data_IF_288577464407
#
_entry.id   IF_288577464407
#
_cell.length_a   1.000
_cell.length_b   1.000
_cell.length_c   1.000
_cell.angle_alpha   90.00
_cell.angle_beta   90.00
_cell.angle_gamma   90.00
#
_symmetry.space_group_name_H-M   'P 1'
#
loop_
_entity.id
_entity.type
_entity.pdbx_description
1 polymer ?
#
# COMPACT_ATOMS: atom_id res chain seq x y z
N UNK A 1 39.03 -0.67 -32.40
CA UNK A 1 38.95 -1.80 -30.98
C UNK A 1 38.38 -0.85 -30.20
N UNK A 2 37.28 -0.86 -29.83
CA UNK A 2 36.27 0.03 -28.97
C UNK A 2 36.40 -0.74 -27.33
N UNK A 3 36.40 -0.10 -26.37
CA UNK A 3 36.43 -0.22 -25.19
C UNK A 3 35.31 0.33 -24.83
N UNK A 4 33.96 0.54 -24.85
CA UNK A 4 33.04 0.80 -23.79
C UNK A 4 31.86 0.96 -24.28
N UNK A 5 30.39 0.71 -23.89
CA UNK A 5 29.27 -0.37 -23.86
C UNK A 5 28.74 -0.80 -23.34
N UNK A 6 29.73 -1.42 -22.12
CA UNK A 6 29.39 -2.68 -21.40
C UNK A 6 28.85 -2.65 -20.06
N UNK A 7 28.36 -1.50 -19.43
CA UNK A 7 27.86 -0.78 -18.33
C UNK A 7 26.23 0.03 -18.56
N UNK A 8 25.87 0.42 -19.23
CA UNK A 8 24.69 0.79 -20.08
C UNK A 8 23.31 0.70 -19.66
N UNK A 9 23.77 -0.74 -20.16
CA UNK A 9 22.07 -1.87 -20.60
C UNK A 9 21.85 -2.80 -19.12
N UNK A 10 22.47 -2.90 -18.56
CA UNK A 10 22.30 -4.03 -17.46
C UNK A 10 21.72 -3.36 -16.39
N UNK A 11 21.83 -1.99 -16.14
CA UNK A 11 21.12 -1.03 -15.14
C UNK A 11 19.71 -0.94 -15.14
N UNK A 12 19.44 -1.01 -16.69
CA UNK A 12 18.12 -0.47 -17.41
C UNK A 12 17.52 -1.73 -17.17
N UNK A 13 17.57 -2.80 -17.73
CA UNK A 13 16.89 -4.03 -17.88
C UNK A 13 16.72 -4.80 -16.44
N UNK A 14 17.85 -4.53 -15.10
CA UNK A 14 17.37 -4.69 -13.98
C UNK A 14 16.51 -4.06 -13.54
N UNK A 15 16.65 -3.32 -13.36
CA UNK A 15 15.34 -1.52 -13.37
C UNK A 15 14.40 -2.33 -13.16
N UNK A 16 13.83 -2.50 -14.63
CA UNK A 16 12.47 -2.53 -15.58
C UNK A 16 11.96 -4.24 -15.08
N UNK A 17 12.77 -4.74 -14.68
CA UNK A 17 12.51 -6.57 -14.03
C UNK A 17 11.59 -6.27 -12.53
N UNK A 18 11.68 -5.41 -11.78
CA UNK A 18 11.40 -5.99 -10.09
C UNK A 18 10.44 -4.97 -9.38
N UNK A 19 10.59 -3.34 -10.59
CA UNK A 19 9.34 -2.32 -10.05
C UNK A 19 8.42 -2.83 -10.10
N UNK A 20 7.69 -3.71 -11.12
CA UNK A 20 6.11 -3.89 -10.69
C UNK A 20 5.52 -4.90 -9.72
N UNK A 21 6.61 -5.53 -9.27
CA UNK A 21 5.79 -6.66 -8.38
C UNK A 21 6.07 -6.01 -6.88
N UNK A 22 7.39 -5.56 -6.45
CA UNK A 22 7.43 -4.94 -5.62
C UNK A 22 6.25 -3.77 -4.93
N UNK A 23 6.17 -3.00 -6.31
CA UNK A 23 4.70 -1.83 -5.68
C UNK A 23 3.71 -2.30 -5.11
N UNK A 24 3.10 -3.57 -5.51
CA UNK A 24 1.40 -3.91 -5.44
C UNK A 24 2.24 -5.41 -4.19
N UNK A 25 3.67 -5.39 -4.05
CA UNK A 25 3.91 -6.62 -3.13
C UNK A 25 4.04 -6.26 -1.45
N UNK A 26 4.50 -4.94 -1.54
CA UNK A 26 5.00 -3.96 -0.07
C UNK A 26 3.67 -3.43 0.31
N UNK A 27 3.09 -2.93 -0.30
CA UNK A 27 1.11 -2.36 0.72
C UNK A 27 0.75 -3.24 0.81
N UNK A 28 0.75 -4.52 0.42
CA UNK A 28 0.06 -5.51 0.69
C UNK A 28 0.56 -6.60 2.02
N UNK A 29 2.09 -6.45 2.32
CA UNK A 29 2.57 -6.89 3.36
C UNK A 29 1.67 -5.94 4.18
N UNK A 30 2.05 -4.65 4.17
CA UNK A 30 1.78 -4.07 4.74
C UNK A 30 0.67 -3.86 5.29
N UNK A 31 -0.56 -3.73 4.57
CA UNK A 31 -1.78 -3.61 4.91
C UNK A 31 -2.59 -4.85 5.95
N UNK A 32 -1.93 -6.40 5.32
CA UNK A 32 -1.93 -7.81 6.03
C UNK A 32 -1.29 -7.41 7.64
N UNK A 33 0.19 -6.66 8.04
CA UNK A 33 0.76 -6.66 8.63
C UNK A 33 -0.27 -6.09 9.76
N UNK A 34 -0.75 -4.49 9.23
CA UNK A 34 -1.43 -3.67 9.62
C UNK A 34 -3.11 -4.24 10.56
N UNK A 35 -3.87 -4.56 9.86
CA UNK A 35 -4.59 -5.98 9.90
C UNK A 35 -4.88 -7.24 11.08
N UNK A 36 -3.34 -7.74 10.79
CA UNK A 36 -3.07 -8.83 12.36
C UNK A 36 -3.14 -7.81 13.70
N UNK A 37 -2.08 -6.51 13.86
CA UNK A 37 -2.61 -5.49 14.54
C UNK A 37 -3.14 -5.43 15.24
N UNK A 38 -4.14 -5.09 14.01
CA UNK A 38 -5.66 -4.12 14.70
C UNK A 38 -7.16 -5.08 14.51
N UNK A 39 -7.05 -6.37 15.17
CA UNK A 39 -8.42 -7.49 15.12
C UNK A 39 -9.51 -6.94 14.70
N UNK A 40 -9.69 -5.92 15.39
CA UNK A 40 -11.09 -4.67 15.60
C UNK A 40 -11.29 -4.40 13.90
N UNK A 41 -10.49 -3.90 13.85
CA UNK A 41 -10.65 -3.63 12.05
C UNK A 41 -11.19 -4.43 10.91
N UNK A 42 -10.22 -5.78 11.06
CA UNK A 42 -9.90 -7.29 10.22
C UNK A 42 -11.39 -7.55 10.79
N UNK A 43 -12.21 -7.50 11.59
CA UNK A 43 -13.28 -8.17 12.01
C UNK A 43 -14.47 -7.31 11.50
N UNK A 44 -14.06 -5.79 11.26
CA UNK A 44 -14.99 -5.41 10.88
C UNK A 44 -14.91 -5.07 9.14
N UNK A 45 -13.95 -5.59 9.01
CA UNK A 45 -13.51 -5.51 7.22
C UNK A 45 -14.13 -7.22 6.98
N UNK A 46 -14.50 -8.00 7.75
CA UNK A 46 -14.99 -9.15 7.18
C UNK A 46 -16.17 -9.23 7.33
N UNK A 47 -17.17 -8.38 8.44
CA UNK A 47 -18.24 -8.42 8.31
C UNK A 47 -18.79 -7.50 7.38
N UNK A 48 -18.18 -6.42 6.70
CA UNK A 48 -18.15 -5.82 5.67
C UNK A 48 -18.94 -6.79 4.09
N UNK A 49 -17.68 -7.46 3.88
CA UNK A 49 -17.45 -8.70 2.88
C UNK A 49 -18.41 -9.54 3.23
N UNK A 50 -18.88 -10.25 4.01
CA UNK A 50 -19.52 -11.08 4.82
C UNK A 50 -21.27 -10.39 4.07
N UNK A 51 -21.36 -8.80 4.49
CA UNK A 51 -22.92 -8.86 4.26
C UNK A 51 -23.25 -8.08 2.99
N UNK A 52 -21.45 -7.85 2.00
CA UNK A 52 -22.32 -7.38 0.80
C UNK A 52 -22.12 -7.95 -0.52
N UNK A 53 -20.74 -9.01 -0.31
CA UNK A 53 -21.41 -10.04 -1.43
C UNK A 53 -21.23 -11.50 -0.53
N UNK A 54 -20.83 -11.62 0.79
CA UNK A 54 -21.52 -13.26 1.31
C UNK A 54 -20.65 -14.37 1.08
N UNK A 55 -20.72 -15.63 1.54
CA UNK A 55 -19.51 -16.66 1.76
C UNK A 55 -19.40 -17.50 0.63
N UNK A 56 -20.47 -17.22 -0.68
CA UNK A 56 -21.34 -18.43 -1.78
C UNK A 56 -19.90 -18.36 -2.52
N UNK A 57 -18.71 -17.07 -2.71
CA UNK A 57 -18.20 -16.53 -3.93
C UNK A 57 -17.37 -15.71 -3.72
N UNK A 58 -16.06 -15.58 -4.98
CA UNK A 58 -15.21 -14.56 -4.17
C UNK A 58 -15.60 -13.08 -4.82
N UNK A 59 -14.98 -12.84 -4.49
CA UNK A 59 -15.09 -10.66 -4.38
C UNK A 59 -14.48 -10.14 -6.37
N UNK A 60 -15.34 -9.78 -6.46
CA UNK A 60 -15.01 -9.44 -7.54
C UNK A 60 -14.95 -8.18 -8.43
N UNK A 61 -14.50 -7.56 -9.29
CA UNK A 61 -14.06 -5.84 -9.47
C UNK A 61 -15.25 -5.25 -9.17
N UNK A 62 -16.21 -5.71 -9.76
CA UNK A 62 -17.70 -5.07 -9.64
C UNK A 62 -18.45 -4.70 -7.99
N UNK A 63 -17.82 -5.33 -7.15
CA UNK A 63 -18.09 -5.21 -6.09
C UNK A 63 -17.18 -4.18 -5.43
N UNK A 64 -16.29 -3.44 -5.76
CA UNK A 64 -15.12 -2.81 -4.82
C UNK A 64 -16.16 -1.71 -4.51
N UNK A 65 -17.46 -1.12 -5.29
CA UNK A 65 -17.97 0.33 -5.03
C UNK A 65 -19.04 0.18 -3.89
N UNK A 66 -19.22 -1.25 -3.37
CA UNK A 66 -19.97 -1.74 -1.82
C UNK A 66 -19.12 -1.73 -0.70
N UNK A 67 -17.59 -2.12 -1.43
CA UNK A 67 -16.55 -2.32 -0.15
C UNK A 67 -16.08 -0.91 0.43
N UNK A 68 -16.87 -0.28 1.41
CA UNK A 68 -16.31 1.19 1.50
C UNK A 68 -15.26 1.18 2.47
N UNK A 69 -15.33 0.12 3.67
CA UNK A 69 -14.71 0.16 4.57
C UNK A 69 -13.35 -0.58 4.52
N UNK A 70 -13.53 -1.55 3.18
CA UNK A 70 -12.19 -1.71 2.74
C UNK A 70 -11.45 -0.61 1.82
N UNK A 71 -12.15 0.36 1.43
CA UNK A 71 -11.10 1.15 0.79
C UNK A 71 -10.75 2.37 1.95
N UNK A 72 -11.38 2.38 2.61
CA UNK A 72 -10.76 3.12 4.17
C UNK A 72 -9.74 2.65 4.45
N UNK A 73 -9.76 1.41 4.80
CA UNK A 73 -7.96 0.53 5.14
C UNK A 73 -6.97 0.62 4.14
N UNK A 74 -7.50 0.36 3.12
CA UNK A 74 -6.36 0.59 1.58
C UNK A 74 -5.96 2.20 1.57
N UNK A 75 -6.56 3.20 2.06
CA UNK A 75 -6.43 4.21 2.00
C UNK A 75 -5.80 4.86 3.17
N UNK A 76 -5.89 4.34 4.40
CA UNK A 76 -4.98 4.72 5.38
C UNK A 76 -3.83 3.30 5.63
N UNK A 77 -3.54 2.90 5.15
CA UNK A 77 -2.77 1.75 4.59
C UNK A 77 -1.52 2.82 3.86
N UNK A 78 -2.04 3.15 2.66
CA UNK A 78 -0.84 3.53 1.89
C UNK A 78 -0.74 5.19 2.52
N UNK A 79 -1.65 5.62 3.78
CA UNK A 79 -0.83 7.12 4.18
C UNK A 79 -0.02 6.79 4.91
N UNK A 80 -0.15 5.69 6.07
CA UNK A 80 1.03 5.17 7.00
C UNK A 80 1.99 4.66 6.45
N UNK A 81 1.56 3.58 5.14
CA UNK A 81 2.94 3.12 4.67
C UNK A 81 3.03 3.39 3.12
N UNK A 82 3.34 4.42 2.97
CA UNK A 82 3.67 4.56 1.55
C UNK A 82 4.71 3.84 0.60
N UNK A 83 4.44 3.34 -0.79
CA UNK A 83 5.52 2.93 -1.28
C UNK A 83 6.69 3.62 -1.50
N UNK A 84 6.75 4.64 -1.82
CA UNK A 84 7.29 5.67 -1.98
C UNK A 84 7.57 7.07 -1.12
N UNK A 85 8.09 7.11 0.46
CA UNK A 85 8.17 8.07 1.25
C UNK A 85 8.78 9.04 0.58
N UNK A 86 9.65 9.22 -0.28
CA UNK A 86 10.16 10.23 -0.82
C UNK A 86 9.59 11.01 -2.35
N UNK A 87 8.52 10.34 -2.72
CA UNK A 87 7.87 10.34 -4.08
C UNK A 87 9.26 9.76 -5.27
N UNK A 88 8.88 9.99 -6.23
CA UNK A 88 10.14 10.48 -7.31
C UNK A 88 10.65 11.97 -7.80
N UNK A 89 11.58 11.85 -7.55
CA UNK A 89 12.84 13.17 -8.12
C UNK A 89 12.03 13.82 -8.93
N UNK A 90 11.88 15.12 -8.55
CA UNK A 90 11.00 16.34 -9.66
C UNK A 90 12.24 17.02 -9.90
N UNK A 91 12.62 17.63 -11.33
CA UNK A 91 13.33 18.68 -11.72
C UNK A 91 12.82 19.94 -11.38
N UNK A 92 13.29 20.74 -11.25
CA UNK A 92 12.62 22.32 -11.53
C UNK A 92 13.14 22.77 -12.56
N UNK A 93 12.63 23.07 -13.80
CA UNK A 93 12.39 23.38 -15.30
C UNK A 93 12.79 24.84 -15.33
N UNK A 94 12.91 25.83 -14.06
CA UNK A 94 12.39 27.41 -14.09
C UNK A 94 13.26 28.10 -12.69
N UNK A 95 13.93 28.80 -12.41
CA UNK A 95 13.83 29.60 -11.03
C UNK A 95 12.38 29.55 -10.58
N UNK A 96 12.27 29.11 -9.47
CA UNK A 96 10.98 29.41 -8.58
C UNK A 96 11.24 29.97 -6.99
N UNK A 97 10.07 29.93 -6.36
CA UNK A 97 10.35 30.01 -5.06
C UNK A 97 9.39 29.28 -4.32
N UNK A 98 9.68 28.70 -2.92
CA UNK A 98 8.56 27.28 -2.36
C UNK A 98 9.11 28.19 -1.09
N UNK A 99 8.23 28.42 -0.56
CA UNK A 99 8.01 28.25 1.09
C UNK A 99 8.79 30.03 1.35
N UNK A 100 9.14 30.55 0.58
CA UNK A 100 9.90 31.77 0.68
C UNK A 100 11.06 31.53 0.42
N UNK A 101 11.37 30.62 -0.03
CA UNK A 101 13.12 30.24 -0.24
C UNK A 101 13.05 30.29 -2.04
N UNK A 102 14.16 30.77 -2.35
CA UNK A 102 14.86 30.60 -4.03
C UNK A 102 15.19 29.66 -5.03
N UNK A 103 14.69 28.98 -5.17
CA UNK A 103 14.71 27.71 -5.59
C UNK A 103 15.86 27.36 -7.44
N UNK A 104 16.27 27.55 -7.93
CA UNK A 104 17.08 27.80 -9.26
C UNK A 104 16.75 26.75 -10.05
N UNK A 105 16.64 26.95 -10.65
CA UNK A 105 16.10 25.96 -12.39
C UNK A 105 17.10 24.74 -12.20
N UNK A 106 16.83 23.61 -12.45
CA UNK A 106 17.61 22.01 -12.58
C UNK A 106 18.05 21.95 -11.56
N UNK A 107 17.47 22.37 -9.70
CA UNK A 107 17.76 21.72 -8.97
C UNK A 107 16.41 20.70 -8.38
N UNK A 108 16.85 19.20 -7.95
CA UNK A 108 16.36 18.26 -7.77
C UNK A 108 15.53 18.63 -6.57
N UNK A 109 14.01 17.95 -6.21
CA UNK A 109 13.41 18.00 -5.40
C UNK A 109 12.16 16.72 -4.92
N UNK A 110 12.33 16.59 -3.43
CA UNK A 110 11.63 15.40 -3.47
C UNK A 110 10.86 15.82 -2.67
N UNK A 111 9.49 15.04 -2.21
CA UNK A 111 8.08 15.28 -1.52
C UNK A 111 8.33 14.34 -0.47
N UNK A 112 8.98 14.61 0.83
CA UNK A 112 8.31 13.78 2.40
C UNK A 112 7.05 13.57 2.32
N UNK A 113 6.54 12.92 1.47
CA UNK A 113 4.90 12.47 1.69
C UNK A 113 4.76 11.86 2.62
N UNK A 114 6.22 10.78 3.82
CA UNK A 114 6.14 9.91 5.03
C UNK A 114 5.55 11.31 6.17
N UNK A 115 6.82 12.07 6.08
CA UNK A 115 6.50 13.24 7.02
C UNK A 115 5.46 14.41 6.63
N UNK A 116 4.66 14.38 5.58
CA UNK A 116 3.13 15.09 5.53
C UNK A 116 2.45 14.30 6.33
N UNK A 117 1.99 12.93 5.70
CA UNK A 117 1.38 11.79 6.08
C UNK A 117 1.33 11.69 7.52
N UNK A 118 2.02 12.42 8.31
CA UNK A 118 2.69 12.04 10.01
C UNK A 118 2.34 13.35 10.33
N UNK A 119 2.21 14.12 10.01
CA UNK A 119 2.23 15.68 10.65
C UNK A 119 1.06 15.75 11.87
N UNK A 120 0.88 16.07 12.82
CA UNK A 120 0.31 15.85 13.97
C UNK A 120 -0.75 16.86 13.72
N UNK A 121 -0.25 18.13 13.05
CA UNK A 121 -0.83 19.27 12.38
C UNK A 121 -2.13 19.16 11.50
N UNK A 122 -1.75 17.91 10.32
CA UNK A 122 -2.30 17.96 9.31
C UNK A 122 -3.20 16.29 9.81
N UNK A 123 -2.90 15.71 10.78
CA UNK A 123 -3.68 14.52 10.89
C UNK A 123 -3.63 14.23 12.57
N UNK A 124 -4.63 14.13 13.29
CA UNK A 124 -4.87 13.56 14.53
C UNK A 124 -4.31 11.90 14.86
N UNK A 125 -3.62 12.20 16.00
CA UNK A 125 -2.81 10.47 16.07
C UNK A 125 -2.10 9.82 14.91
N UNK A 126 -1.47 10.93 14.43
CA UNK A 126 -0.77 10.51 13.14
C UNK A 126 -0.21 9.45 12.65
N UNK A 127 0.63 8.66 13.65
CA UNK A 127 1.12 7.26 13.40
C UNK A 127 0.35 5.89 13.97
N UNK A 128 -0.92 6.16 14.47
CA UNK A 128 -1.93 4.69 14.49
C UNK A 128 -2.69 4.56 13.78
N UNK A 129 -2.90 3.58 13.11
CA UNK A 129 -3.57 2.41 11.87
C UNK A 129 -5.29 2.85 12.70
N UNK A 130 -5.86 4.12 11.77
CA UNK A 130 -7.53 4.15 12.12
C UNK A 130 -8.03 4.24 10.62
N UNK A 131 -8.64 3.61 10.00
CA UNK A 131 -9.66 3.35 8.79
C UNK A 131 -10.49 4.23 8.68
N UNK A 132 -11.27 4.51 10.06
CA UNK A 132 -12.23 5.36 10.25
C UNK A 132 -12.19 6.84 10.03
N UNK A 133 -10.81 7.12 9.43
CA UNK A 133 -10.59 8.89 8.62
C UNK A 133 -11.23 8.63 7.64
N UNK A 134 -11.23 7.78 6.92
CA UNK A 134 -12.02 7.84 5.40
C UNK A 134 -13.38 7.68 5.18
N UNK A 135 -14.09 6.75 6.40
CA UNK A 135 -15.50 6.75 5.82
C UNK A 135 -15.93 7.42 5.48
N UNK A 136 -15.67 8.97 6.16
CA UNK A 136 -16.84 10.53 5.62
C UNK A 136 -16.82 10.91 3.94
N UNK A 137 -16.24 9.79 2.73
CA UNK A 137 -15.76 9.98 1.80
C UNK A 137 -14.55 10.37 1.11
N UNK A 138 -13.85 10.47 2.21
CA UNK A 138 -12.23 11.08 2.06
C UNK A 138 -11.39 10.26 1.57
N UNK A 139 -11.79 8.68 1.45
CA UNK A 139 -10.84 7.59 0.72
C UNK A 139 -10.83 7.92 -1.18
N UNK A 140 -11.25 9.23 -1.48
CA UNK A 140 -11.19 9.23 -2.84
C UNK A 140 -9.74 9.95 -2.99
N UNK A 141 -8.46 10.06 -1.93
CA UNK A 141 -7.39 10.69 -2.22
C UNK A 141 -6.42 10.14 -2.89
N UNK A 142 -6.75 8.70 -2.81
CA UNK A 142 -5.62 7.35 -3.50
C UNK A 142 -5.88 7.15 -4.54
N UNK A 143 -6.72 7.48 -5.28
CA UNK A 143 -7.24 7.43 -6.71
C UNK A 143 -5.96 7.36 -8.00
N UNK A 144 -4.86 7.95 -7.84
CA UNK A 144 -4.46 8.40 -8.85
C UNK A 144 -3.12 7.60 -9.28
N UNK A 145 -2.94 6.51 -8.24
CA UNK A 145 -1.54 5.98 -9.00
C UNK A 145 -1.19 4.11 -8.52
N UNK A 146 -1.98 3.81 -7.68
CA UNK A 146 -1.62 2.27 -7.01
C UNK A 146 -2.80 1.53 -6.98
N UNK A 147 -4.07 1.93 -7.04
CA UNK A 147 -5.29 1.51 -6.17
C UNK A 147 -5.53 -0.04 -7.42
N UNK A 148 -5.57 -0.05 -8.68
CA UNK A 148 -5.97 -0.93 -9.45
C UNK A 148 -5.11 -2.12 -9.54
N UNK A 149 -4.32 -2.81 -8.79
CA UNK A 149 -3.77 -3.42 -8.77
C UNK A 149 -3.76 -4.45 -7.58
N UNK A 150 -3.50 -3.43 -6.08
CA UNK A 150 -3.81 -4.19 -4.90
C UNK A 150 -4.89 -4.29 -4.45
N UNK A 151 -5.70 -3.87 -5.55
CA UNK A 151 -7.65 -4.17 -4.71
C UNK A 151 -7.88 -5.98 -5.17
N UNK A 152 -7.04 -6.19 -6.07
CA UNK A 152 -7.18 -7.44 -6.58
C UNK A 152 -7.23 -8.32 -5.46
N UNK A 153 -5.82 -8.28 -5.43
CA UNK A 153 -4.80 -9.38 -4.20
C UNK A 153 -5.46 -8.85 -2.92
N UNK A 154 -5.97 -7.66 -2.33
CA UNK A 154 -6.69 -7.68 -0.95
C UNK A 154 -7.67 -8.25 -1.33
N UNK A 155 -8.48 -8.27 -2.28
CA UNK A 155 -10.01 -8.87 -2.37
C UNK A 155 -9.82 -10.58 -2.41
N UNK A 156 -9.08 -10.79 -2.95
CA UNK A 156 -8.40 -12.11 -3.34
C UNK A 156 -8.49 -13.26 -2.10
N UNK A 157 -6.95 -12.31 -1.07
CA UNK A 157 -6.61 -12.80 0.39
C UNK A 157 -7.56 -13.19 1.17
N UNK A 158 -8.39 -11.97 1.19
CA UNK A 158 -9.44 -11.89 2.03
C UNK A 158 -10.62 -12.98 1.75
N UNK A 159 -10.77 -13.07 0.66
CA UNK A 159 -11.69 -14.30 0.10
C UNK A 159 -11.51 -15.81 0.59
N UNK A 160 -10.27 -15.93 0.73
CA UNK A 160 -9.59 -16.97 0.30
C UNK A 160 -9.29 -17.50 1.40
N UNK A 161 -8.37 -16.89 2.36
CA UNK A 161 -8.13 -17.23 3.50
C UNK A 161 -8.44 -16.89 4.76
N UNK A 162 -8.92 -17.63 5.98
CA UNK A 162 -8.77 -17.08 7.07
C UNK A 162 -7.38 -16.99 7.34
N UNK A 163 -7.05 -15.64 7.90
CA UNK A 163 -5.87 -15.38 8.37
C UNK A 163 -6.09 -15.46 10.28
N UNK A 164 -4.89 -16.12 10.58
CA UNK A 164 -5.23 -16.53 11.92
C UNK A 164 -4.00 -15.93 12.79
N UNK A 165 -3.89 -16.10 13.74
CA UNK A 165 -3.15 -15.12 15.03
C UNK A 165 -1.81 -15.67 15.28
N UNK A 166 -0.70 -15.23 14.30
CA UNK A 166 0.48 -15.51 15.19
C UNK A 166 1.49 -14.25 16.18
N UNK A 167 1.67 -14.33 17.39
CA UNK A 167 2.24 -13.04 17.76
C UNK A 167 1.97 -11.61 17.05
N UNK A 168 2.75 -10.63 18.17
CA UNK A 168 2.63 -9.61 17.58
C UNK A 168 3.66 -9.58 16.08
N UNK A 169 3.11 -8.91 15.10
CA UNK A 169 4.23 -8.40 13.90
C UNK A 169 4.82 -7.15 13.88
N UNK A 170 6.43 -7.35 13.58
CA UNK A 170 6.97 -6.11 13.76
C UNK A 170 6.79 -5.41 12.60
N UNK A 171 6.88 -4.00 12.84
CA UNK A 171 6.33 -3.08 11.64
C UNK A 171 7.50 -1.78 11.35
N UNK A 172 9.18 -2.67 11.93
CA UNK A 172 9.68 -2.03 11.56
C UNK A 172 9.76 -1.35 9.32
N UNK A 173 10.17 -0.85 9.06
CA UNK A 173 10.47 -0.61 7.33
C UNK A 173 12.44 -0.29 7.54
N UNK A 174 12.68 -0.75 6.51
CA UNK A 174 13.91 -0.61 5.71
C UNK A 174 14.12 0.83 5.07
N UNK A 175 15.29 1.83 5.31
CA UNK A 175 15.65 2.74 4.81
C UNK A 175 15.87 2.73 3.79
N UNK A 176 14.99 2.54 2.40
CA UNK A 176 15.60 2.64 0.80
C UNK A 176 14.01 3.44 0.13
N UNK A 177 14.72 3.51 -0.86
CA UNK A 177 13.60 4.25 -1.86
C UNK A 177 12.58 3.71 -1.84
N UNK A 178 12.05 2.58 -1.25
CA UNK A 178 11.03 1.89 -1.19
C UNK A 178 10.69 1.49 0.45
N UNK A 179 9.68 1.69 0.79
CA UNK A 179 8.93 1.55 2.33
C UNK A 179 8.91 0.10 2.66
N UNK A 180 9.86 -0.85 2.18
CA UNK A 180 9.83 -2.38 3.00
C UNK A 180 9.90 -3.23 3.76
N UNK A 181 9.16 -3.79 4.68
CA UNK A 181 9.58 -4.34 5.67
C UNK A 181 11.03 -4.82 6.01
N UNK A 182 11.65 -4.83 7.57
CA UNK A 182 13.06 -4.92 7.79
C UNK A 182 12.47 -6.69 7.85
N UNK A 183 11.76 -7.35 8.62
CA UNK A 183 11.02 -8.60 8.57
C UNK A 183 10.01 -9.11 7.57
N UNK A 184 10.19 -10.06 6.69
CA UNK A 184 8.89 -10.27 6.46
C UNK A 184 8.02 -10.42 6.81
N UNK A 185 6.61 -10.61 6.07
CA UNK A 185 5.68 -11.13 7.16
C UNK A 185 5.71 -12.50 6.62
N UNK A 186 5.40 -13.32 8.26
CA UNK A 186 5.09 -14.85 8.30
C UNK A 186 4.04 -14.82 9.08
N UNK A 187 3.23 -15.48 8.10
CA UNK A 187 1.61 -15.57 8.90
C UNK A 187 1.11 -17.23 8.23
N UNK A 188 0.04 -17.75 9.48
CA UNK A 188 -0.47 -18.86 9.26
C UNK A 188 -1.81 -18.29 8.44
N UNK A 189 -1.94 -18.82 7.06
CA UNK A 189 -3.63 -19.33 6.73
C UNK A 189 -4.03 -20.12 6.52
N UNK A 190 -5.38 -20.12 7.44
CA UNK A 190 -6.59 -21.36 7.00
C UNK A 190 -7.18 -21.15 5.62
N UNK A 191 -7.80 -21.76 5.14
CA UNK A 191 -8.78 -22.32 4.10
C UNK A 191 -9.86 -21.95 4.44
N UNK A 192 -10.66 -20.84 3.69
CA UNK A 192 -11.90 -20.75 3.68
C UNK A 192 -13.08 -22.11 2.64
N UNK A 193 -13.86 -22.36 3.79
CA UNK A 193 -14.79 -23.67 2.74
C UNK A 193 -15.41 -23.66 1.47
N UNK A 194 -14.99 -21.95 0.92
CA UNK A 194 -15.11 -21.92 -0.23
C UNK A 194 -14.76 -22.21 -1.71
N UNK A 195 -13.07 -22.50 -1.08
CA UNK A 195 -12.43 -23.49 -1.84
C UNK A 195 -12.74 -24.93 -1.98
N UNK A 196 -12.80 -25.17 -0.74
CA UNK A 196 -13.51 -27.17 -1.16
C UNK A 196 -15.02 -26.84 -2.46
N UNK A 197 -15.28 -25.61 -2.58
CA UNK A 197 -16.32 -26.07 -3.45
C UNK A 197 -16.01 -25.62 -5.10
N UNK A 198 -15.03 -24.60 -5.15
CA UNK A 198 -14.39 -24.23 -6.57
C UNK A 198 -13.42 -25.06 -7.00
N UNK A 199 -12.39 -25.60 -6.30
CA UNK A 199 -11.59 -26.22 -6.86
C UNK A 199 -11.35 -27.97 -6.02
N UNK A 200 -12.54 -28.70 -7.24
CA UNK A 200 -12.52 -29.74 -6.73
C UNK A 200 -11.43 -30.82 -6.39
#
# INVERSE_FOLDING_TARGET
>A
MGREDYYGENVKESAMRREPIETTAVPLEWAISNLFNNPNVLNKAKAEIDTQIGQDRFIDESDLPKLNYLQCIISENLRLCPVAPLLVPHLSSEDCTIGGYHVPSNTILFVNVWAIQRDPNLWEDPTSFKPERFENGKAEAFKFLLLTDLWADFGFINSMFRMGKGCEIDMSAKTRVTMSKVHHLEVMCKSRPILDVVLP
#
